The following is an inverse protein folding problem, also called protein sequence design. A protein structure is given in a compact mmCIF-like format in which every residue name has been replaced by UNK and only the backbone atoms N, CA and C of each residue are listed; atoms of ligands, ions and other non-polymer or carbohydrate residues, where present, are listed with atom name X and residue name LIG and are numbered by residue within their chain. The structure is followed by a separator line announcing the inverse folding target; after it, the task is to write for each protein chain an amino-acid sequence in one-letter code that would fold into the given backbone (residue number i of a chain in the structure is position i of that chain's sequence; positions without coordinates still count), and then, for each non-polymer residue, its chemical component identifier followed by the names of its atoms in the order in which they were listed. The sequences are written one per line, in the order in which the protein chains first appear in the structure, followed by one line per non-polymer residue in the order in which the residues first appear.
data_IF_812978479607
#
_entry.id   IF_812978479607
#
_cell.length_a   1.000
_cell.length_b   1.000
_cell.length_c   1.000
_cell.angle_alpha   90.00
_cell.angle_beta   90.00
_cell.angle_gamma   90.00
#
_symmetry.space_group_name_H-M   'P 1'
#
loop_
_entity.id
_entity.type
_entity.pdbx_description
1 polymer ?
#
# COMPACT_ATOMS: atom_id res chain seq x y z
N UNK A 1 5.75 18.49 -3.05
CA UNK A 1 6.26 18.07 -1.52
C UNK A 1 5.87 19.50 -0.80
N UNK A 2 4.86 19.38 0.13
CA UNK A 2 4.69 20.61 0.98
C UNK A 2 5.45 21.85 1.46
N UNK A 3 6.70 20.65 1.57
CA UNK A 3 8.12 22.03 1.53
C UNK A 3 8.30 23.14 0.33
N UNK A 4 7.65 22.76 -0.68
CA UNK A 4 8.26 23.59 -1.89
C UNK A 4 7.13 24.43 -2.15
N UNK A 5 5.91 24.68 -1.07
CA UNK A 5 5.11 25.76 -1.12
C UNK A 5 4.54 26.05 -0.05
N UNK A 6 5.15 25.94 1.13
CA UNK A 6 4.92 25.96 2.57
C UNK A 6 6.17 26.29 3.25
N UNK A 7 7.13 27.41 3.27
CA UNK A 7 8.39 28.01 3.82
C UNK A 7 8.37 28.02 5.06
N UNK A 8 7.39 27.85 6.06
CA UNK A 8 7.52 27.94 6.97
C UNK A 8 7.89 26.25 7.31
N UNK A 9 7.54 25.03 6.70
CA UNK A 9 7.68 24.07 6.74
C UNK A 9 9.00 23.66 6.45
N UNK A 10 9.35 24.45 5.44
CA UNK A 10 10.73 23.97 4.92
C UNK A 10 12.12 24.30 5.56
N UNK A 11 11.59 25.84 6.47
CA UNK A 11 12.51 25.89 7.37
C UNK A 11 12.59 25.39 8.45
N UNK A 12 11.52 24.66 9.01
CA UNK A 12 11.82 23.94 10.33
C UNK A 12 12.42 22.82 10.08
N UNK A 13 12.19 22.12 8.89
CA UNK A 13 12.98 20.57 8.47
C UNK A 13 14.35 20.75 8.22
N UNK A 14 14.56 22.34 8.31
CA UNK A 14 16.23 22.72 8.05
C UNK A 14 16.61 22.79 9.25
N UNK A 15 16.42 23.20 10.38
CA UNK A 15 16.18 23.08 11.47
C UNK A 15 16.62 22.32 12.60
N UNK A 16 15.61 20.97 11.95
CA UNK A 16 15.64 19.89 12.64
C UNK A 16 16.67 19.35 12.30
N UNK A 17 17.36 19.27 10.52
CA UNK A 17 18.32 18.87 10.34
C UNK A 17 19.78 19.63 10.97
N UNK A 18 19.61 21.07 11.20
CA UNK A 18 20.69 21.51 11.35
C UNK A 18 21.16 21.61 13.26
N UNK A 19 19.92 20.54 14.36
CA UNK A 19 20.24 20.35 15.33
C UNK A 19 19.72 21.41 16.12
N UNK A 20 18.87 22.22 15.08
CA UNK A 20 18.20 23.82 15.82
C UNK A 20 16.87 23.54 16.76
N UNK A 21 16.49 22.46 16.61
CA UNK A 21 15.24 22.14 17.13
C UNK A 21 15.05 21.47 19.01
N UNK A 22 15.21 22.42 20.07
CA UNK A 22 15.25 21.35 20.78
C UNK A 22 15.04 20.22 21.32
N UNK A 23 15.76 19.16 21.40
CA UNK A 23 15.64 17.42 21.87
C UNK A 23 15.21 17.52 23.17
N UNK A 24 13.85 16.39 23.34
CA UNK A 24 13.46 16.07 24.58
C UNK A 24 14.51 14.50 24.36
N UNK A 25 14.37 14.23 25.81
CA UNK A 25 15.15 12.74 26.40
C UNK A 25 14.75 11.82 24.92
N UNK A 26 15.53 10.87 24.60
CA UNK A 26 15.73 10.40 23.56
C UNK A 26 16.44 10.65 21.63
N UNK A 27 16.55 11.81 22.03
CA UNK A 27 16.71 12.29 20.79
C UNK A 27 15.30 13.22 20.18
N UNK A 28 14.39 13.22 20.80
CA UNK A 28 12.99 13.19 19.77
C UNK A 28 13.11 15.10 19.93
N UNK A 29 12.12 15.40 18.82
CA UNK A 29 12.14 16.76 18.64
C UNK A 29 10.68 16.82 18.79
N UNK A 30 10.29 17.76 19.36
CA UNK A 30 8.40 18.22 19.47
C UNK A 30 8.13 18.99 18.39
N UNK A 31 6.96 17.86 17.48
CA UNK A 31 6.64 18.86 16.50
C UNK A 31 5.24 19.92 16.81
N UNK A 32 5.49 21.27 16.05
CA UNK A 32 4.31 21.85 16.38
C UNK A 32 2.68 21.49 16.29
N UNK A 33 2.03 21.57 17.53
CA UNK A 33 0.73 21.36 17.68
C UNK A 33 -0.56 21.83 16.22
N UNK A 34 0.17 22.27 15.10
CA UNK A 34 -0.55 22.63 14.15
C UNK A 34 -0.04 21.72 12.94
N UNK A 35 0.95 21.04 13.01
CA UNK A 35 1.38 19.57 12.29
C UNK A 35 1.30 18.30 12.70
N UNK A 36 0.47 18.35 13.76
CA UNK A 36 0.32 16.97 14.41
C UNK A 36 -1.29 16.64 15.12
N UNK A 37 -1.45 15.74 15.14
CA UNK A 37 -2.61 15.23 15.53
C UNK A 37 -2.24 14.70 16.89
N UNK A 38 -2.71 15.02 18.07
CA UNK A 38 -2.53 14.36 19.64
C UNK A 38 -3.57 13.03 19.80
N UNK A 39 -2.44 12.47 20.34
CA UNK A 39 -3.17 10.68 20.61
C UNK A 39 -3.62 10.92 21.72
N UNK A 40 -5.00 10.65 21.57
CA UNK A 40 -6.21 10.22 22.93
C UNK A 40 -6.52 8.81 22.55
N UNK A 41 -6.00 7.90 21.90
CA UNK A 41 -6.42 6.53 21.55
C UNK A 41 -6.38 6.37 19.98
N UNK A 42 -7.23 5.03 19.89
CA UNK A 42 -7.13 4.39 18.40
C UNK A 42 -7.90 5.28 17.49
N UNK A 43 -9.38 6.34 18.51
CA UNK A 43 -10.40 7.26 17.36
C UNK A 43 -9.09 8.57 16.95
N UNK A 44 -7.93 9.13 17.45
CA UNK A 44 -6.94 9.77 16.62
C UNK A 44 -6.18 9.31 15.43
N UNK A 45 -6.17 7.75 15.07
CA UNK A 45 -6.38 7.22 13.96
C UNK A 45 -7.20 7.38 12.74
N UNK A 46 -8.59 7.47 13.51
CA UNK A 46 -10.26 7.84 12.49
C UNK A 46 -9.64 9.30 11.98
N UNK A 47 -9.31 10.18 13.09
CA UNK A 47 -9.05 12.03 12.72
C UNK A 47 -8.02 12.01 11.85
N UNK A 48 -7.17 11.45 12.01
CA UNK A 48 -5.60 11.32 10.83
C UNK A 48 -6.54 10.63 9.88
N UNK A 49 -7.27 9.90 9.10
CA UNK A 49 -7.61 8.84 8.23
C UNK A 49 -8.79 10.30 7.39
N UNK A 50 -9.54 11.08 8.14
CA UNK A 50 -10.53 11.59 7.56
C UNK A 50 -9.85 13.15 7.20
N UNK A 51 -8.31 13.42 8.25
CA UNK A 51 -7.77 14.61 7.71
C UNK A 51 -7.29 14.57 6.29
N UNK A 52 -6.34 13.15 5.81
CA UNK A 52 -6.07 12.80 4.92
C UNK A 52 -6.71 12.83 3.83
N UNK A 53 -7.78 12.01 3.91
CA UNK A 53 -8.61 11.63 2.68
C UNK A 53 -9.80 12.07 3.15
N UNK A 54 -10.30 13.49 3.03
CA UNK A 54 -11.79 13.77 3.24
C UNK A 54 -12.81 13.79 2.05
N UNK A 55 -13.88 13.12 2.35
CA UNK A 55 -15.14 12.56 1.95
C UNK A 55 -14.68 11.58 0.64
N UNK A 56 -13.77 10.54 1.29
CA UNK A 56 -13.59 9.56 0.36
C UNK A 56 -14.04 9.08 -0.29
N UNK A 57 -15.75 8.68 0.02
CA UNK A 57 -16.78 8.53 -0.68
C UNK A 57 -17.06 8.78 -1.85
N UNK A 58 -17.00 10.56 -2.11
CA UNK A 58 -17.28 11.31 -3.05
C UNK A 58 -15.72 11.11 -4.07
N UNK A 59 -14.88 11.05 -3.94
CA UNK A 59 -13.31 11.16 -4.11
C UNK A 59 -13.05 9.89 -4.34
N UNK A 60 -13.67 9.01 -4.19
CA UNK A 60 -13.34 7.56 -4.64
C UNK A 60 -12.37 7.50 -6.23
N UNK A 61 -13.20 8.09 -7.33
CA UNK A 61 -12.92 7.75 -8.59
C UNK A 61 -11.78 8.60 -8.97
N UNK A 62 -11.32 9.65 -8.08
CA UNK A 62 -10.92 11.12 -8.24
C UNK A 62 -9.12 10.09 -8.15
N UNK A 63 -8.42 10.30 -9.48
CA UNK A 63 -7.23 10.03 -9.70
C UNK A 63 -6.32 10.98 -9.06
N UNK A 64 -6.62 12.03 -9.72
CA UNK A 64 -5.72 13.73 -9.01
C UNK A 64 -5.43 13.58 -7.02
N UNK A 65 -7.09 13.16 -6.61
CA UNK A 65 -7.30 13.40 -5.16
C UNK A 65 -6.63 12.13 -4.41
N UNK A 66 -6.33 11.24 -5.19
CA UNK A 66 -5.48 9.93 -4.67
C UNK A 66 -4.09 10.03 -4.86
N UNK A 67 -4.29 11.02 -6.01
CA UNK A 67 -1.93 10.84 -6.12
C UNK A 67 -1.75 11.93 -4.95
N UNK A 68 -2.15 12.76 -4.66
CA UNK A 68 -1.41 13.81 -3.51
C UNK A 68 -1.64 13.42 -2.09
N UNK A 69 -2.00 12.18 -1.66
CA UNK A 69 -2.16 11.88 -0.56
C UNK A 69 -1.07 10.03 -0.10
N UNK A 70 -0.91 10.74 1.21
CA UNK A 70 -0.92 8.57 1.35
C UNK A 70 -0.59 9.04 2.70
N UNK A 71 -0.17 8.22 3.67
CA UNK A 71 -0.14 7.77 5.43
C UNK A 71 1.17 6.87 5.17
N UNK A 72 1.99 6.92 5.98
CA UNK A 72 3.24 6.76 6.10
C UNK A 72 3.62 6.00 7.60
N UNK A 73 3.36 4.76 7.28
CA UNK A 73 4.35 3.88 9.14
C UNK A 73 5.60 3.15 9.24
N UNK A 74 6.25 3.38 9.92
CA UNK A 74 7.47 2.73 10.41
C UNK A 74 7.15 1.17 10.17
N UNK A 75 5.96 0.26 10.28
CA UNK A 75 6.19 -1.00 10.45
C UNK A 75 4.56 -1.33 9.39
N UNK A 76 4.97 -2.66 8.94
CA UNK A 76 3.87 -3.03 7.44
C UNK A 76 2.85 -3.80 8.52
N UNK A 77 2.96 -4.16 9.59
CA UNK A 77 1.59 -4.50 10.60
C UNK A 77 0.80 -3.12 10.75
N UNK A 78 1.38 -1.86 10.96
CA UNK A 78 0.36 -0.74 10.84
C UNK A 78 -0.10 -0.17 9.56
N UNK A 79 0.95 -0.66 8.23
CA UNK A 79 0.35 -0.64 7.46
C UNK A 79 -0.85 -1.29 6.70
N UNK A 80 -0.91 -2.62 7.24
CA UNK A 80 -2.13 -3.75 7.14
C UNK A 80 -3.33 -3.13 8.10
N UNK A 81 -3.38 -2.36 9.22
CA UNK A 81 -4.18 -2.27 9.53
C UNK A 81 -4.88 -0.91 8.98
N UNK A 82 -3.91 0.33 8.74
CA UNK A 82 -4.40 1.18 8.12
C UNK A 82 -5.50 0.96 6.98
N UNK A 83 -4.60 0.08 5.87
CA UNK A 83 -5.03 -0.03 4.85
C UNK A 83 -6.46 -0.83 5.00
N UNK A 84 -6.92 -1.85 5.81
CA UNK A 84 -7.72 -2.65 6.22
C UNK A 84 -8.86 -0.92 6.53
N UNK A 85 -8.70 -0.61 7.26
CA UNK A 85 -9.19 0.83 7.75
C UNK A 85 -9.93 1.85 6.53
N UNK A 86 -9.05 1.77 5.89
CA UNK A 86 -9.38 3.10 4.28
C UNK A 86 -9.88 2.06 3.49
N UNK A 87 -9.42 0.82 3.35
CA UNK A 87 -10.52 0.15 2.14
C UNK A 87 -12.15 0.13 2.51
N UNK A 88 -12.69 0.02 3.38
CA UNK A 88 -13.92 -0.16 4.40
C UNK A 88 -14.47 0.81 3.97
N UNK A 89 -13.89 2.15 4.13
CA UNK A 89 -14.60 3.62 3.38
C UNK A 89 -14.33 3.72 2.46
N UNK A 90 -14.04 2.63 1.35
CA UNK A 90 -14.09 3.11 -0.24
C UNK A 90 -15.84 2.68 -0.31
N UNK A 91 -16.54 3.13 -1.00
CA UNK A 91 -17.98 2.80 -2.28
C UNK A 91 -17.81 1.53 -2.72
N UNK A 92 -18.77 0.87 -2.75
CA UNK A 92 -18.81 -0.26 -3.85
C UNK A 92 -18.59 -1.57 -3.02
N UNK A 93 -18.63 -2.61 -3.88
CA UNK A 93 -18.63 -3.95 -3.29
C UNK A 93 -17.16 -4.31 -3.03
N UNK A 94 -16.84 -5.06 -2.08
CA UNK A 94 -15.77 -5.54 -1.30
C UNK A 94 -15.88 -6.60 -2.45
N UNK A 95 -14.53 -7.26 -2.96
CA UNK A 95 -14.08 -8.48 -3.38
C UNK A 95 -12.74 -9.25 -2.78
N UNK A 96 -13.04 -9.83 -2.12
CA UNK A 96 -12.25 -10.82 -1.75
C UNK A 96 -11.44 -11.88 -2.93
N UNK A 97 -10.38 -11.68 -3.49
CA UNK A 97 -9.48 -12.37 -4.40
C UNK A 97 -8.65 -13.27 -3.70
N UNK A 98 -8.86 -14.28 -3.85
CA UNK A 98 -7.83 -15.37 -3.18
C UNK A 98 -6.49 -16.14 -4.24
N UNK A 99 -5.53 -16.17 -3.37
CA UNK A 99 -4.22 -16.65 -4.02
C UNK A 99 -4.46 -18.45 -4.47
N UNK A 100 -3.67 -18.77 -5.23
CA UNK A 100 -3.57 -20.25 -5.32
C UNK A 100 -2.18 -20.51 -5.12
N UNK A 101 -1.71 -21.21 -3.75
CA UNK A 101 -0.42 -21.49 -3.20
C UNK A 101 -0.61 -22.65 -3.71
N UNK A 102 1.18 -23.18 -3.83
CA UNK A 102 1.91 -24.50 -4.57
C UNK A 102 2.92 -24.34 -4.08
N UNK A 103 3.77 -25.63 -3.57
CA UNK A 103 5.29 -25.88 -3.43
C UNK A 103 5.98 -26.35 -4.56
N UNK A 104 7.04 -25.89 -4.77
CA UNK A 104 7.87 -26.58 -6.10
C UNK A 104 7.62 -27.51 -5.16
N UNK A 105 8.22 -28.90 -6.24
CA UNK A 105 8.65 -30.27 -5.89
C UNK A 105 8.01 -30.98 -5.01
N UNK A 106 6.78 -30.49 -4.71
CA UNK A 106 5.59 -31.02 -3.65
C UNK A 106 4.57 -32.28 -4.09
N UNK A 107 5.33 -33.08 -4.85
CA UNK A 107 4.05 -34.06 -5.30
C UNK A 107 3.77 -35.15 -4.83
N UNK A 108 3.51 -34.60 -3.15
CA UNK A 108 2.92 -35.97 -2.42
C UNK A 108 2.07 -34.87 -1.26
N UNK A 109 2.11 -33.47 -1.65
CA UNK A 109 0.92 -32.43 -0.94
C UNK A 109 1.81 -33.07 0.17
N UNK A 110 2.81 -32.80 0.25
CA UNK A 110 2.95 -32.51 2.04
C UNK A 110 2.23 -31.69 2.90
N UNK A 111 2.44 -30.49 2.39
CA UNK A 111 2.54 -29.11 2.85
C UNK A 111 0.52 -28.66 3.01
N UNK A 112 -0.11 -28.72 3.88
CA UNK A 112 -1.39 -28.23 4.01
C UNK A 112 -1.98 -26.77 3.56
N UNK A 113 -2.85 -26.69 2.83
CA UNK A 113 -3.06 -25.49 2.49
C UNK A 113 -3.50 -24.01 3.34
N UNK A 114 -3.90 -24.65 4.32
CA UNK A 114 -4.06 -23.62 5.50
C UNK A 114 -2.91 -23.19 5.81
N UNK A 115 -1.88 -23.62 5.63
CA UNK A 115 -0.29 -23.36 6.31
C UNK A 115 0.03 -22.67 5.01
N UNK A 116 -0.21 -22.59 3.96
CA UNK A 116 0.88 -21.86 2.79
C UNK A 116 -0.17 -21.03 3.06
N UNK A 117 -1.13 -20.37 2.67
CA UNK A 117 -2.40 -20.15 2.93
C UNK A 117 -1.75 -18.75 4.10
N UNK A 118 -1.50 -19.28 5.39
CA UNK A 118 -0.53 -18.19 6.38
C UNK A 118 0.52 -17.38 5.97
N UNK A 119 1.20 -18.00 5.23
CA UNK A 119 2.48 -17.39 5.03
C UNK A 119 2.49 -15.38 4.30
N UNK A 120 2.58 -15.19 5.01
CA UNK A 120 2.66 -13.63 4.44
C UNK A 120 3.85 -13.02 5.03
N UNK A 121 5.14 -13.33 3.64
CA UNK A 121 6.24 -12.64 3.35
C UNK A 121 6.62 -11.25 2.40
N UNK A 122 7.29 -10.10 2.91
CA UNK A 122 7.50 -9.08 2.22
C UNK A 122 6.99 -9.08 0.62
N UNK A 123 7.51 -9.71 0.34
CA UNK A 123 7.70 -9.90 -1.19
C UNK A 123 6.11 -10.59 -1.90
N UNK A 124 5.75 -11.28 -1.14
CA UNK A 124 4.19 -11.69 -1.80
C UNK A 124 3.20 -11.38 -1.24
N UNK A 125 2.08 -11.09 -2.23
CA UNK A 125 1.17 -10.44 -2.07
C UNK A 125 0.30 -11.26 -1.03
N UNK A 126 -0.74 -10.83 -0.49
CA UNK A 126 -1.27 -11.48 0.17
C UNK A 126 -2.17 -12.53 0.18
N UNK A 127 -3.08 -13.92 0.86
CA UNK A 127 -3.30 -14.59 0.29
C UNK A 127 -4.95 -14.45 -0.25
N UNK A 128 -5.27 -13.16 0.96
CA UNK A 128 -6.85 -12.68 0.74
C UNK A 128 -6.60 -11.14 0.30
N UNK A 129 -6.30 -10.85 -0.74
CA UNK A 129 -6.28 -9.86 -1.29
C UNK A 129 -8.03 -8.79 -1.40
N UNK A 130 -8.07 -8.44 -0.11
CA UNK A 130 -9.71 -7.19 -0.14
C UNK A 130 -9.15 -6.27 -1.30
N UNK A 131 -9.91 -6.16 -2.19
CA UNK A 131 -10.19 -4.86 -3.02
C UNK A 131 -11.56 -4.35 -3.34
N UNK A 132 -11.44 -2.76 -3.49
CA UNK A 132 -12.97 -2.11 -3.67
C UNK A 132 -12.52 -1.17 -5.13
N UNK A 133 -13.32 -1.32 -5.90
CA UNK A 133 -13.13 0.11 -7.43
C UNK A 133 -12.91 1.02 -6.32
N UNK A 134 -12.19 1.86 -7.22
CA UNK A 134 -11.79 3.44 -6.99
C UNK A 134 -10.89 3.12 -6.00
N UNK A 135 -10.44 1.95 -5.35
CA UNK A 135 -9.01 1.93 -4.23
C UNK A 135 -8.02 2.15 -4.69
N UNK A 136 -6.80 3.31 -4.42
CA UNK A 136 -5.34 3.28 -5.30
C UNK A 136 -5.11 1.84 -4.70
N UNK A 137 -4.03 1.89 -5.50
CA UNK A 137 -2.99 0.27 -5.18
C UNK A 137 -1.71 0.44 -5.75
N UNK A 138 -0.88 -0.28 -5.80
CA UNK A 138 0.55 -0.62 -5.82
C UNK A 138 1.22 -1.15 -6.25
N UNK A 139 2.06 -1.16 -7.17
CA UNK A 139 2.65 -2.48 -7.73
C UNK A 139 3.84 -3.07 -7.11
N UNK A 140 3.90 -4.61 -7.03
CA UNK A 140 5.09 -4.82 -6.33
C UNK A 140 6.04 -5.57 -7.14
N UNK A 141 5.71 -5.46 -8.35
CA UNK A 141 6.53 -6.21 -9.48
C UNK A 141 6.72 -5.00 -10.67
N UNK A 142 8.05 -5.59 -11.61
CA UNK A 142 8.19 -4.98 -12.53
C UNK A 142 7.66 -6.14 -13.60
N UNK A 143 6.22 -5.11 -14.08
CA UNK A 143 5.75 -6.11 -15.31
C UNK A 143 5.85 -5.54 -16.57
N UNK A 144 6.30 -4.22 -16.76
CA UNK A 144 6.76 -3.48 -17.94
C UNK A 144 7.15 -2.17 -18.10
N UNK A 145 8.75 -2.13 -17.36
CA UNK A 145 8.97 -0.25 -17.02
C UNK A 145 9.24 0.27 -17.85
N UNK A 146 8.78 0.11 -19.26
CA UNK A 146 9.09 1.03 -20.18
C UNK A 146 7.75 1.43 -20.66
N UNK A 147 6.71 1.17 -20.22
CA UNK A 147 5.40 1.50 -19.97
C UNK A 147 4.91 2.31 -18.68
N UNK A 148 5.88 2.26 -17.27
CA UNK A 148 6.12 2.54 -16.07
C UNK A 148 5.32 1.74 -15.45
N UNK A 149 4.70 0.53 -15.75
CA UNK A 149 4.45 -0.59 -14.43
C UNK A 149 5.53 -1.55 -13.82
N UNK A 150 6.01 -0.35 -13.25
CA UNK A 150 7.08 -1.26 -12.21
C UNK A 150 6.79 -1.34 -11.04
N UNK A 151 7.65 -1.63 -10.02
CA UNK A 151 7.47 -2.04 -8.78
C UNK A 151 7.32 -0.56 -7.79
N UNK A 152 6.31 -0.39 -6.74
CA UNK A 152 6.09 0.76 -6.47
C UNK A 152 4.90 1.75 -7.12
N UNK A 153 4.82 1.41 -8.18
CA UNK A 153 3.91 2.43 -8.90
C UNK A 153 2.76 2.83 -8.53
N UNK A 154 2.16 3.40 -8.18
CA UNK A 154 0.61 3.85 -7.74
C UNK A 154 -0.28 3.67 -8.94
N UNK A 155 -1.21 2.80 -8.48
CA UNK A 155 -2.51 2.65 -9.76
C UNK A 155 -4.02 2.88 -8.96
N UNK A 156 -4.76 3.31 -9.78
CA UNK A 156 -6.69 3.54 -9.29
C UNK A 156 -7.15 1.80 -9.83
N UNK A 157 -7.85 1.32 -8.89
CA UNK A 157 -8.60 0.80 -9.49
C UNK A 157 -9.91 1.14 -10.08
N UNK A 158 -9.93 0.68 -11.27
CA UNK A 158 -11.35 1.43 -12.37
C UNK A 158 -12.32 -0.07 -12.58
N UNK A 159 -11.95 -1.18 -12.99
CA UNK A 159 -12.68 -2.33 -12.98
C UNK A 159 -11.57 -4.12 -12.16
N UNK A 160 -12.83 -4.80 -11.84
CA UNK A 160 -12.55 -5.71 -11.06
C UNK A 160 -13.03 -7.08 -11.80
N UNK A 161 -12.11 -7.99 -12.71
CA UNK A 161 -12.74 -9.05 -12.92
C UNK A 161 -11.99 -10.30 -12.46
N UNK A 162 -12.95 -11.76 -12.58
CA UNK A 162 -11.62 -12.88 -11.97
C UNK A 162 -10.56 -13.00 -12.10
N UNK A 163 -9.85 -12.85 -13.04
CA UNK A 163 -8.47 -12.89 -13.51
C UNK A 163 -7.66 -11.94 -14.07
N UNK A 164 -8.35 -10.54 -14.11
CA UNK A 164 -7.77 -9.49 -14.34
C UNK A 164 -8.24 -8.34 -13.69
N UNK A 165 -7.32 -7.07 -12.98
CA UNK A 165 -7.35 -6.00 -12.68
C UNK A 165 -7.51 -4.74 -14.34
N UNK A 166 -8.17 -4.18 -14.17
CA UNK A 166 -7.87 -2.81 -14.85
C UNK A 166 -7.78 -2.02 -13.78
N UNK A 167 -6.56 -1.09 -14.20
CA UNK A 167 -6.13 -0.21 -13.30
C UNK A 167 -6.09 1.23 -14.75
N UNK A 168 -5.43 2.29 -13.80
CA UNK A 168 -5.29 3.66 -14.30
C UNK A 168 -4.01 3.69 -13.80
N UNK A 169 -2.87 3.99 -14.07
CA UNK A 169 -1.46 4.89 -13.96
C UNK A 169 -1.53 6.39 -13.28
N UNK A 170 -1.25 6.24 -12.06
CA UNK A 170 -1.59 7.22 -10.85
C UNK A 170 -0.38 8.24 -11.21
N UNK A 171 0.60 7.83 -11.34
CA UNK A 171 2.05 8.65 -11.34
C UNK A 171 2.87 8.43 -12.17
N UNK A 172 3.81 9.52 -12.79
CA UNK A 172 5.03 9.61 -14.18
C UNK A 172 4.85 9.80 -15.25
N UNK A 173 5.64 9.55 -16.42
CA UNK A 173 5.09 9.83 -17.39
C UNK A 173 4.09 9.14 -17.98
N UNK A 174 3.58 8.21 -17.59
CA UNK A 174 2.19 7.02 -18.04
C UNK A 174 1.31 7.73 -17.26
N UNK A 175 1.30 8.78 -16.59
CA UNK A 175 -0.18 8.69 -15.85
C UNK A 175 -1.50 9.25 -16.59
N UNK A 176 -2.67 8.82 -16.38
CA UNK A 176 -3.62 8.64 -16.65
C UNK A 176 -3.78 7.43 -17.75
N UNK A 177 -2.76 6.55 -18.20
CA UNK A 177 -3.25 5.46 -18.93
C UNK A 177 -3.73 4.26 -18.35
N UNK A 178 -4.19 3.55 -19.04
CA UNK A 178 -5.25 1.95 -18.73
C UNK A 178 -4.14 0.97 -18.63
N UNK A 179 -4.04 0.29 -17.69
CA UNK A 179 -3.08 -0.96 -17.92
C UNK A 179 -4.56 -2.38 -16.93
N UNK A 180 -3.96 -3.24 -18.19
CA UNK A 180 -4.33 -4.99 -17.66
C UNK A 180 -3.66 -5.77 -16.88
N UNK A 181 -3.90 -5.49 -15.40
CA UNK A 181 -3.30 -6.44 -14.47
C UNK A 181 -3.25 -8.08 -14.76
N UNK A 182 -2.74 -9.04 -15.02
CA UNK A 182 -3.09 -10.43 -14.65
C UNK A 182 -2.49 -11.05 -13.52
N UNK A 183 -3.19 -12.14 -13.07
CA UNK A 183 -2.52 -13.09 -11.82
C UNK A 183 -1.29 -13.32 -12.34
N UNK A 184 -0.08 -12.99 -11.52
CA UNK A 184 1.08 -13.67 -12.18
C UNK A 184 1.26 -14.67 -10.92
N UNK A 185 2.68 -16.01 -11.49
CA UNK A 185 3.13 -16.61 -10.18
C UNK A 185 4.43 -16.08 -9.27
N UNK A 186 4.37 -15.73 -8.07
CA UNK A 186 5.82 -15.02 -7.27
C UNK A 186 6.21 -16.20 -6.77
N UNK A 187 7.39 -16.41 -6.49
CA UNK A 187 8.23 -17.31 -5.51
C UNK A 187 8.87 -16.50 -4.50
N UNK A 188 8.62 -17.36 -3.66
CA UNK A 188 9.71 -17.37 -2.46
C UNK A 188 11.36 -17.24 -2.82
N UNK A 189 11.77 -16.61 -2.28
CA UNK A 189 13.85 -16.62 -2.41
C UNK A 189 14.25 -17.44 -1.13
N UNK A 190 15.47 -18.10 -1.21
CA UNK A 190 16.21 -18.36 -0.58
C UNK A 190 16.41 -17.28 0.67
N UNK A 191 16.60 -16.24 0.34
CA UNK A 191 16.29 -15.26 1.45
C UNK A 191 14.67 -15.22 2.16
N UNK A 192 14.29 -15.59 2.09
CA UNK A 192 12.79 -15.10 2.40
C UNK A 192 13.01 -16.65 3.79
N UNK A 193 13.84 -17.19 4.32
CA UNK A 193 13.37 -18.52 5.33
C UNK A 193 13.08 -19.75 5.45
N UNK A 194 12.03 -20.04 4.32
CA UNK A 194 11.79 -20.93 4.48
C UNK A 194 12.17 -22.09 3.80
N UNK A 195 12.04 -23.30 4.55
CA UNK A 195 12.66 -24.64 4.11
C UNK A 195 12.26 -24.93 2.16
N UNK A 196 11.52 -24.35 1.84
CA UNK A 196 10.73 -24.89 0.53
C UNK A 196 10.62 -23.34 -0.02
N UNK A 197 10.43 -24.04 -1.75
CA UNK A 197 9.83 -22.81 -2.78
C UNK A 197 8.41 -22.56 -2.58
N UNK A 198 7.78 -21.67 -1.85
CA UNK A 198 6.59 -21.14 -1.86
C UNK A 198 6.54 -20.47 -3.80
N UNK A 199 5.46 -21.39 -4.48
CA UNK A 199 4.75 -20.06 -5.40
C UNK A 199 3.76 -20.12 -5.42
N UNK A 200 2.98 -18.57 -5.20
CA UNK A 200 1.93 -18.21 -4.79
C UNK A 200 1.31 -17.65 -6.27
N UNK A 201 0.60 -17.16 -7.02
CA UNK A 201 -0.23 -16.81 -8.16
C UNK A 201 -1.25 -15.89 -7.46
N UNK A 202 -1.64 -14.68 -7.41
CA UNK A 202 -1.84 -13.40 -7.03
C UNK A 202 -1.73 -12.54 -7.92
N UNK A 203 -2.30 -10.95 -7.79
CA UNK A 203 -2.61 -10.11 -8.81
C UNK A 203 -1.48 -9.41 -7.96
N UNK A 204 -0.11 -8.68 -9.02
CA UNK A 204 1.14 -8.09 -8.30
C UNK A 204 1.01 -6.86 -7.56
N UNK A 205 0.23 -6.81 -6.69
CA UNK A 205 -0.01 -5.74 -5.96
C UNK A 205 -0.23 -5.86 -4.53
#
# INVERSE_FOLDING_TARGET
MRSLHDQEFAEFLIRIGDGVEPTKPDDMVRLPLHIAIPWEGEHSIQVLIQHIFPDLELHGWDAPYMVQRAILTPTNDDVQKLNDMIIDQFPGEEHNLLSFDEVEGDNHDLYQQEFLNSIAQGSLPPHILKIKKGAPLMLLRNLDPRYGLCNGTRLLCRGLFMNMLDVEILTGSNAGKRAFLPRIKIKTSASDGLPFVLSRKQFPI
#
